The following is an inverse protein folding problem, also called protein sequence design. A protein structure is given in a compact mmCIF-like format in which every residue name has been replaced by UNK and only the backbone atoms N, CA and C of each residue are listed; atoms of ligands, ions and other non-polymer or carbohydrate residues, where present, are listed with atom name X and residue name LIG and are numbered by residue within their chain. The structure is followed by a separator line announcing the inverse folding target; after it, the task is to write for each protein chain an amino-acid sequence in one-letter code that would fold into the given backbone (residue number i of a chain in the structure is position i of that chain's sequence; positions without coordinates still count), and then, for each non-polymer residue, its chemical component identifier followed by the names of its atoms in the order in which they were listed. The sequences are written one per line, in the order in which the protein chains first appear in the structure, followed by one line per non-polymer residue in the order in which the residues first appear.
data_IF_436365618447
#
_entry.id   IF_436365618447
#
_cell.length_a   1.000
_cell.length_b   1.000
_cell.length_c   1.000
_cell.angle_alpha   90.00
_cell.angle_beta   90.00
_cell.angle_gamma   90.00
#
_symmetry.space_group_name_H-M   'P 1'
#
loop_
_entity.id
_entity.type
_entity.pdbx_description
1 polymer ?
#
# COMPACT_ATOMS: atom_id res chain seq x y z
N UNK A 1 6.70 19.10 -7.15
CA UNK A 1 5.93 19.58 -6.67
C UNK A 1 6.73 21.41 -6.96
N UNK A 2 7.74 21.39 -6.53
CA UNK A 2 8.25 22.64 -6.44
C UNK A 2 8.14 23.57 -7.92
N UNK A 3 8.58 22.29 -8.74
CA UNK A 3 8.36 23.01 -10.10
C UNK A 3 6.88 23.91 -10.70
N UNK A 4 5.83 23.30 -10.13
CA UNK A 4 4.43 23.26 -10.47
C UNK A 4 3.74 24.26 -9.55
N UNK A 5 4.60 25.11 -8.30
CA UNK A 5 3.85 25.31 -7.58
C UNK A 5 3.39 26.57 -8.28
N UNK A 6 4.19 27.94 -8.50
CA UNK A 6 3.71 28.37 -9.36
C UNK A 6 2.16 28.28 -10.04
N UNK A 7 2.00 27.68 -10.77
CA UNK A 7 0.96 27.54 -11.24
C UNK A 7 -0.12 26.25 -10.87
N UNK A 8 -0.06 25.81 -9.91
CA UNK A 8 -0.53 25.27 -8.83
C UNK A 8 -1.33 26.46 -8.09
N UNK A 9 -1.01 27.48 -7.89
CA UNK A 9 -1.22 29.03 -6.63
C UNK A 9 -1.50 29.59 -7.99
N UNK A 10 -1.93 29.56 -9.00
CA UNK A 10 -2.58 30.57 -10.35
C UNK A 10 -4.16 29.62 -10.12
N UNK A 11 -3.69 28.87 -10.38
CA UNK A 11 -5.19 27.77 -10.52
C UNK A 11 -5.88 27.72 -8.60
N UNK A 12 -5.14 27.63 -7.87
CA UNK A 12 -5.85 27.96 -6.27
C UNK A 12 -6.44 29.31 -6.22
N UNK A 13 -5.94 30.31 -6.61
CA UNK A 13 -6.03 31.66 -6.78
C UNK A 13 -7.63 31.66 -7.57
N UNK A 14 -7.72 30.82 -8.85
CA UNK A 14 -9.53 30.57 -9.88
C UNK A 14 -10.06 30.15 -9.00
N UNK A 15 -9.88 29.02 -8.50
CA UNK A 15 -10.65 28.29 -7.63
C UNK A 15 -11.10 29.21 -6.57
N UNK A 16 -10.32 29.89 -5.97
CA UNK A 16 -11.09 30.76 -4.77
C UNK A 16 -11.97 31.87 -5.32
N UNK A 17 -11.65 32.44 -6.23
CA UNK A 17 -12.64 33.33 -6.90
C UNK A 17 -13.69 32.90 -7.55
N UNK A 18 -13.70 31.63 -7.95
CA UNK A 18 -15.00 31.02 -8.00
C UNK A 18 -16.23 30.74 -6.92
N UNK A 19 -15.59 30.57 -6.03
CA UNK A 19 -15.80 30.02 -5.16
C UNK A 19 -16.59 31.09 -4.35
N UNK A 20 -16.42 32.63 -4.58
CA UNK A 20 -17.14 34.06 -4.10
C UNK A 20 -18.52 33.79 -4.86
N UNK A 21 -19.41 34.33 -3.92
CA UNK A 21 -20.63 34.72 -4.36
C UNK A 21 -21.09 34.64 -5.53
N UNK A 22 -21.02 35.93 -6.11
CA UNK A 22 -21.55 35.95 -7.18
C UNK A 22 -21.28 34.94 -8.66
N UNK A 23 -19.61 34.75 -8.24
CA UNK A 23 -18.96 33.66 -9.68
C UNK A 23 -19.92 32.52 -9.03
N UNK A 24 -19.46 32.36 -8.20
CA UNK A 24 -20.27 30.95 -7.59
C UNK A 24 -21.89 30.45 -8.18
N UNK A 25 -22.85 31.82 -8.43
CA UNK A 25 -23.81 31.83 -8.39
C UNK A 25 -24.05 31.86 -10.14
N UNK A 26 -23.36 32.44 -10.75
CA UNK A 26 -22.80 31.96 -12.22
C UNK A 26 -22.61 30.91 -12.40
N UNK A 27 -21.55 30.43 -12.11
CA UNK A 27 -21.54 29.06 -12.53
C UNK A 27 -22.22 28.03 -12.19
N UNK A 28 -23.19 28.08 -10.88
CA UNK A 28 -24.25 27.01 -10.69
C UNK A 28 -25.59 27.32 -12.08
N UNK A 29 -25.61 28.78 -12.83
CA UNK A 29 -26.44 28.10 -13.46
C UNK A 29 -25.73 27.31 -14.68
N UNK A 30 -24.34 27.38 -14.98
CA UNK A 30 -24.19 26.69 -16.04
C UNK A 30 -23.56 25.11 -15.57
N UNK A 31 -23.63 24.29 -14.59
CA UNK A 31 -23.17 23.35 -13.91
C UNK A 31 -23.29 23.26 -12.37
N UNK A 32 -23.76 22.32 -12.15
CA UNK A 32 -23.37 21.41 -11.21
C UNK A 32 -22.39 21.68 -9.85
N UNK A 33 -21.19 21.57 -10.74
CA UNK A 33 -19.96 21.32 -9.99
C UNK A 33 -19.56 22.48 -9.79
N UNK A 34 -19.22 22.31 -8.36
CA UNK A 34 -18.15 23.45 -7.23
C UNK A 34 -16.83 23.66 -7.50
N UNK A 35 -16.10 24.28 -7.46
CA UNK A 35 -14.85 24.32 -7.17
C UNK A 35 -14.48 23.99 -6.27
N UNK A 36 -12.51 23.58 -6.56
CA UNK A 36 -12.32 22.40 -5.37
C UNK A 36 -10.88 23.46 -5.30
N UNK A 37 -10.81 23.42 -3.59
CA UNK A 37 -9.07 23.91 -3.46
C UNK A 37 -8.29 23.52 -3.07
N UNK A 38 -6.94 23.24 -3.03
CA UNK A 38 -5.82 22.83 -2.23
C UNK A 38 -5.70 22.64 -1.01
N UNK A 39 -5.66 21.54 -0.31
CA UNK A 39 -5.21 21.76 0.94
C UNK A 39 -3.54 20.93 1.41
N UNK A 40 -3.13 21.56 2.28
CA UNK A 40 -1.68 21.52 2.35
C UNK A 40 -1.66 20.02 3.09
N UNK A 41 -2.18 20.06 4.34
CA UNK A 41 -2.82 18.21 4.89
C UNK A 41 -3.66 16.95 4.07
N UNK A 42 -3.70 17.24 2.93
CA UNK A 42 -4.53 17.02 2.16
C UNK A 42 -3.58 16.26 1.07
N UNK A 43 -2.63 15.28 0.72
CA UNK A 43 -2.09 15.37 -0.76
C UNK A 43 -2.75 15.38 -1.99
N UNK A 44 -3.87 14.16 -1.57
CA UNK A 44 -4.97 14.22 -3.41
C UNK A 44 -6.12 15.45 -3.14
N UNK A 45 -5.68 16.36 -2.77
CA UNK A 45 -6.68 17.14 -2.67
C UNK A 45 -6.19 18.65 -3.76
N UNK A 46 -4.77 18.14 -4.19
CA UNK A 46 -4.19 19.01 -5.43
C UNK A 46 -4.67 18.24 -6.79
N UNK A 47 -4.58 16.70 -6.99
CA UNK A 47 -5.52 16.17 -8.01
C UNK A 47 -6.77 16.32 -7.82
N UNK A 48 -7.48 16.77 -6.83
CA UNK A 48 -9.19 16.78 -6.83
C UNK A 48 -9.36 18.32 -7.46
N UNK A 49 -8.62 19.39 -7.26
CA UNK A 49 -8.45 20.63 -7.56
C UNK A 49 -7.94 20.89 -9.27
N UNK A 50 -6.72 20.26 -9.96
CA UNK A 50 -6.74 20.00 -11.27
C UNK A 50 -7.79 19.57 -11.84
N UNK A 51 -8.31 18.01 -11.33
CA UNK A 51 -9.05 17.62 -11.74
C UNK A 51 -10.88 18.16 -11.90
N UNK A 52 -11.18 19.50 -10.89
CA UNK A 52 -12.13 19.82 -10.96
C UNK A 52 -11.76 21.39 -11.78
N UNK A 53 -10.56 21.37 -12.24
CA UNK A 53 -10.51 22.86 -12.69
C UNK A 53 -10.50 22.16 -14.22
N UNK A 54 -10.37 21.05 -14.91
CA UNK A 54 -10.88 21.16 -16.09
C UNK A 54 -12.18 20.66 -16.46
N UNK A 55 -12.60 20.20 -15.63
CA UNK A 55 -14.28 19.70 -15.72
C UNK A 55 -15.15 21.12 -15.42
N UNK A 56 -14.49 22.18 -14.93
CA UNK A 56 -15.33 23.74 -14.69
C UNK A 56 -14.63 24.46 -16.13
N UNK A 57 -13.59 24.01 -16.81
CA UNK A 57 -13.01 25.54 -17.12
C UNK A 57 -13.81 26.21 -18.18
N UNK A 58 -14.53 25.51 -18.98
CA UNK A 58 -14.92 25.56 -20.22
C UNK A 58 -16.58 26.78 -20.12
N UNK A 59 -16.79 26.63 -18.28
CA UNK A 59 -17.74 27.32 -18.06
C UNK A 59 -17.76 28.86 -17.26
N UNK A 60 -16.21 29.11 -17.30
CA UNK A 60 -15.60 29.90 -16.71
C UNK A 60 -16.08 31.35 -17.17
N UNK A 61 -16.38 32.18 -16.75
CA UNK A 61 -16.61 33.95 -17.72
C UNK A 61 -15.52 34.47 -17.89
N UNK A 62 -14.83 34.51 -19.09
CA UNK A 62 -13.81 35.26 -19.39
C UNK A 62 -13.93 36.55 -19.95
N UNK A 63 -14.83 36.89 -19.55
CA UNK A 63 -15.45 38.43 -19.91
C UNK A 63 -15.01 39.15 -18.53
N UNK A 64 -14.48 38.49 -17.29
CA UNK A 64 -14.15 39.29 -16.42
C UNK A 64 -12.61 39.13 -16.18
N UNK A 65 -11.94 40.10 -16.08
CA UNK A 65 -10.70 40.47 -16.29
C UNK A 65 -9.73 40.16 -15.29
N UNK A 66 -10.43 39.56 -13.86
CA UNK A 66 -9.49 38.86 -12.45
C UNK A 66 -9.88 37.55 -12.57
N UNK A 67 -10.56 36.90 -13.16
CA UNK A 67 -10.65 35.41 -13.81
C UNK A 67 -9.91 35.11 -14.92
N UNK A 68 -9.78 36.02 -16.31
CA UNK A 68 -8.65 35.76 -17.57
C UNK A 68 -7.53 35.69 -17.01
N UNK A 69 -7.01 36.83 -16.26
CA UNK A 69 -5.99 36.44 -15.66
C UNK A 69 -5.33 35.67 -14.84
N UNK A 70 -5.98 35.04 -14.28
CA UNK A 70 -5.62 33.47 -13.54
C UNK A 70 -6.05 32.37 -14.54
N UNK A 71 -6.96 32.81 -15.62
CA UNK A 71 -6.65 31.63 -16.33
C UNK A 71 -5.19 30.98 -17.10
N UNK A 72 -5.32 29.32 -16.84
CA UNK A 72 -3.95 29.18 -17.57
C UNK A 72 -3.89 29.05 -19.23
N UNK A 73 -2.55 29.07 -19.19
CA UNK A 73 -2.43 29.82 -20.95
C UNK A 73 -2.48 28.14 -21.82
N UNK A 74 -2.47 27.92 -22.87
CA UNK A 74 -2.38 26.61 -23.63
C UNK A 74 -1.78 25.81 -23.16
N UNK A 75 -0.17 26.53 -22.90
CA UNK A 75 1.25 25.97 -22.68
C UNK A 75 0.82 25.58 -21.33
N UNK A 76 0.54 26.15 -20.39
CA UNK A 76 0.44 25.80 -18.86
C UNK A 76 -0.68 24.31 -18.96
N UNK A 77 -1.69 24.43 -19.68
CA UNK A 77 -2.97 23.63 -19.86
C UNK A 77 -2.14 22.01 -19.45
N UNK A 78 -1.23 22.35 -21.09
CA UNK A 78 -0.65 21.12 -21.68
C UNK A 78 0.24 20.61 -20.20
N UNK A 79 0.72 22.11 -19.65
CA UNK A 79 1.77 21.01 -18.36
C UNK A 79 0.88 20.53 -16.92
N UNK A 80 -0.23 20.72 -16.57
CA UNK A 80 -1.30 20.12 -15.98
C UNK A 80 -2.00 19.22 -16.35
N UNK A 81 -2.20 18.85 -17.60
CA UNK A 81 -2.44 17.29 -17.66
C UNK A 81 -1.69 16.06 -17.93
N UNK A 82 -0.73 17.09 -18.39
CA UNK A 82 0.94 16.12 -17.81
C UNK A 82 1.02 15.69 -16.35
N UNK A 83 0.98 16.33 -15.68
CA UNK A 83 0.71 16.60 -14.30
C UNK A 83 -0.42 15.77 -13.33
N UNK A 84 -1.42 16.06 -14.02
CA UNK A 84 -2.76 15.65 -13.72
C UNK A 84 -2.54 14.00 -13.82
N UNK A 85 -1.93 12.99 -14.81
CA UNK A 85 -1.80 11.96 -15.19
C UNK A 85 -0.14 11.07 -14.74
N UNK A 86 0.41 11.99 -14.17
CA UNK A 86 1.43 11.58 -12.56
C UNK A 86 0.73 11.50 -11.27
N UNK A 87 -0.28 12.62 -11.08
CA UNK A 87 -1.47 12.05 -9.65
C UNK A 87 -2.00 11.15 -9.95
N UNK A 88 -2.56 10.59 -11.22
CA UNK A 88 -3.11 9.60 -11.29
C UNK A 88 -2.54 8.14 -11.22
N UNK A 89 -1.54 8.20 -11.75
CA UNK A 89 -0.64 7.09 -11.24
C UNK A 89 -0.39 6.86 -9.53
N UNK A 90 0.48 8.06 -9.37
CA UNK A 90 0.65 7.76 -7.96
C UNK A 90 -0.43 7.61 -7.08
N UNK A 91 -1.66 8.16 -7.35
CA UNK A 91 -3.13 7.86 -6.17
C UNK A 91 -3.51 6.41 -6.77
N UNK A 92 -3.33 6.14 -8.14
CA UNK A 92 -3.44 4.23 -8.22
C UNK A 92 -2.59 3.45 -7.59
N UNK A 93 -1.03 3.64 -7.08
CA UNK A 93 -0.17 3.27 -6.58
C UNK A 93 -0.19 3.40 -5.57
N UNK A 94 -0.86 4.62 -4.85
CA UNK A 94 -1.59 5.25 -3.51
C UNK A 94 -2.34 3.82 -2.58
N UNK A 95 -3.61 4.22 -3.70
CA UNK A 95 -4.50 3.36 -3.33
C UNK A 95 -4.21 1.57 -3.64
N UNK A 96 -3.40 0.87 -4.09
CA UNK A 96 -3.35 -0.01 -4.63
C UNK A 96 -2.10 -0.88 -3.13
N UNK A 97 -1.24 0.08 -2.83
CA UNK A 97 -0.50 -0.15 -1.73
C UNK A 97 -1.49 0.11 -0.33
N UNK A 98 -2.91 0.54 -0.51
CA UNK A 98 -3.56 0.84 0.38
C UNK A 98 -4.99 -0.21 0.63
N UNK A 99 -4.70 -0.98 -0.68
CA UNK A 99 -5.68 -2.30 -0.66
C UNK A 99 -5.58 -3.33 0.58
N UNK A 100 -6.42 -4.02 1.02
CA UNK A 100 -5.77 -5.31 1.60
C UNK A 100 -5.50 -6.50 1.14
N UNK A 101 -5.59 -6.26 -0.12
CA UNK A 101 -4.77 -7.23 -0.83
C UNK A 101 -3.22 -7.31 -1.07
N UNK A 102 -2.44 -8.78 -0.70
CA UNK A 102 -1.13 -8.80 -1.02
C UNK A 102 -0.01 -8.15 -2.15
N UNK A 103 0.34 -6.72 -0.81
CA UNK A 103 1.03 -5.88 -1.42
C UNK A 103 2.09 -6.23 -0.40
N UNK A 104 3.55 -6.32 -1.21
CA UNK A 104 4.27 -7.14 -0.92
C UNK A 104 5.80 -6.21 -0.78
N UNK A 105 6.73 -6.42 -0.47
CA UNK A 105 7.65 -5.51 0.37
C UNK A 105 8.34 -4.99 -1.53
N UNK A 106 8.46 -5.82 -2.44
CA UNK A 106 8.78 -5.49 -3.87
C UNK A 106 7.95 -4.44 -4.60
N UNK A 107 6.81 -4.01 -4.20
CA UNK A 107 5.80 -3.18 -4.73
C UNK A 107 5.83 -1.52 -4.85
N UNK A 108 7.19 -1.31 -4.66
CA UNK A 108 7.30 -0.29 -4.04
C UNK A 108 7.73 1.22 -5.26
N UNK A 109 6.55 2.13 -5.33
CA UNK A 109 7.10 3.12 -6.40
C UNK A 109 7.98 3.56 -7.09
N UNK A 110 8.86 3.85 -7.92
CA UNK A 110 9.97 4.88 -8.36
C UNK A 110 10.40 6.27 -7.82
N UNK A 111 8.75 7.04 -8.01
CA UNK A 111 8.98 8.02 -7.27
C UNK A 111 8.84 8.24 -5.90
N UNK A 112 8.82 7.00 -4.79
CA UNK A 112 8.57 7.17 -3.51
C UNK A 112 10.53 6.14 -3.31
N UNK A 113 11.01 6.17 -3.99
CA UNK A 113 12.42 5.63 -3.44
C UNK A 113 13.21 6.15 -2.74
N UNK A 114 13.42 8.36 -2.28
CA UNK A 114 13.38 8.45 -1.08
C UNK A 114 13.28 7.82 -0.48
N UNK A 115 11.76 7.69 0.03
CA UNK A 115 11.12 7.51 1.34
C UNK A 115 11.22 5.60 1.79
N UNK A 116 10.51 5.49 0.28
CA UNK A 116 10.63 4.04 0.49
C UNK A 116 11.63 2.88 -0.08
N UNK A 117 12.87 3.47 -0.34
CA UNK A 117 13.83 2.71 -1.50
C UNK A 117 14.76 1.88 0.15
N UNK A 118 16.18 1.05 -0.46
CA UNK A 118 16.54 0.53 -0.16
C UNK A 118 17.89 0.92 1.40
N UNK A 119 17.39 2.19 0.94
CA UNK A 119 18.40 3.41 1.57
C UNK A 119 17.70 4.65 2.41
N UNK A 120 16.29 3.93 2.34
CA UNK A 120 15.21 5.24 3.08
C UNK A 120 15.72 4.93 4.31
N UNK A 121 15.36 6.12 5.30
CA UNK A 121 15.92 5.95 6.89
C UNK A 121 14.73 5.29 7.47
N UNK A 122 13.76 4.72 6.84
CA UNK A 122 12.90 4.05 7.57
C UNK A 122 13.24 2.35 7.11
N UNK A 123 14.37 2.27 7.00
CA UNK A 123 14.93 0.80 6.79
C UNK A 123 15.17 0.59 8.18
N UNK A 124 15.16 -0.07 8.57
CA UNK A 124 16.00 -0.76 10.06
C UNK A 124 17.15 -1.40 9.65
N UNK A 125 16.53 -2.92 8.93
CA UNK A 125 18.06 -3.64 8.49
C UNK A 125 17.92 -3.24 7.01
N UNK A 126 18.88 -3.23 6.61
CA UNK A 126 19.05 -3.09 5.02
C UNK A 126 19.39 -4.64 4.46
N UNK A 127 19.86 -5.34 5.23
CA UNK A 127 20.08 -6.84 4.70
C UNK A 127 19.00 -7.19 4.55
N UNK A 128 17.97 -7.32 5.93
CA UNK A 128 16.68 -8.13 5.75
C UNK A 128 15.82 -7.64 4.72
N UNK A 129 15.83 -6.41 4.39
CA UNK A 129 14.58 -6.09 3.95
C UNK A 129 15.04 -6.14 2.29
N UNK A 130 16.11 -6.27 1.73
CA UNK A 130 16.96 -6.57 0.89
C UNK A 130 16.78 -8.52 0.29
N UNK A 131 16.95 -9.05 1.58
CA UNK A 131 16.44 -10.52 1.42
C UNK A 131 15.16 -10.86 1.06
N UNK A 132 14.93 -10.24 1.96
CA UNK A 132 13.01 -10.22 1.82
C UNK A 132 12.47 -9.59 0.34
N UNK A 133 13.38 -8.77 -0.14
CA UNK A 133 12.79 -8.69 -1.59
C UNK A 133 13.33 -9.51 -3.19
N UNK A 134 14.62 -10.12 -2.48
CA UNK A 134 15.09 -11.18 -3.05
C UNK A 134 14.74 -12.51 -3.78
N UNK A 135 13.59 -12.76 -1.57
CA UNK A 135 12.89 -14.09 -1.81
C UNK A 135 11.46 -13.89 -2.81
N UNK A 136 11.05 -12.42 -2.65
CA UNK A 136 9.78 -12.06 -3.56
C UNK A 136 10.31 -12.02 -4.78
N UNK A 137 11.06 -12.08 -5.57
CA UNK A 137 11.16 -12.02 -6.77
C UNK A 137 11.93 -13.46 -7.24
N UNK A 138 12.13 -14.38 -6.74
CA UNK A 138 12.43 -15.88 -6.64
C UNK A 138 13.76 -15.96 -7.02
N UNK A 139 14.53 -14.82 -6.44
CA UNK A 139 16.20 -15.12 -6.55
C UNK A 139 16.81 -15.60 -5.36
N UNK A 140 15.87 -16.79 -5.03
CA UNK A 140 16.82 -17.42 -3.75
C UNK A 140 17.98 -17.83 -3.27
N UNK A 141 18.41 -17.97 -4.80
CA UNK A 141 20.05 -18.57 -4.92
C UNK A 141 21.20 -17.62 -5.34
N UNK A 142 20.45 -16.25 -5.04
CA UNK A 142 21.52 -14.96 -4.91
C UNK A 142 21.89 -14.87 -3.53
N UNK A 143 21.17 -15.24 -2.80
CA UNK A 143 20.93 -15.02 -1.55
C UNK A 143 22.48 -15.39 -0.59
N UNK A 144 22.99 -14.09 -0.19
CA UNK A 144 24.41 -14.38 0.49
C UNK A 144 24.14 -15.05 2.40
N UNK A 145 25.28 -15.51 2.43
CA UNK A 145 25.32 -16.23 4.17
C UNK A 145 24.83 -15.14 4.84
N UNK A 146 24.89 -14.01 5.07
CA UNK A 146 24.48 -13.03 5.95
C UNK A 146 22.77 -13.15 6.16
N UNK A 147 22.30 -13.00 4.54
CA UNK A 147 21.22 -12.94 4.34
C UNK A 147 20.40 -14.11 4.92
N UNK A 148 20.80 -15.11 4.52
CA UNK A 148 20.17 -16.88 4.91
C UNK A 148 19.85 -16.69 6.85
N UNK A 149 20.97 -16.28 6.94
CA UNK A 149 21.46 -16.20 8.36
C UNK A 149 20.06 -15.56 9.29
N UNK A 150 19.51 -13.98 8.69
CA UNK A 150 18.47 -13.03 8.95
C UNK A 150 17.36 -13.90 8.55
N UNK A 151 17.56 -14.66 7.49
CA UNK A 151 16.01 -15.24 7.29
C UNK A 151 15.55 -16.37 7.99
N UNK A 152 16.72 -17.04 8.46
CA UNK A 152 16.40 -18.15 9.17
C UNK A 152 14.82 -18.43 10.06
N UNK A 153 14.68 -17.74 10.34
CA UNK A 153 13.37 -17.48 11.92
C UNK A 153 11.73 -17.45 10.37
N UNK A 154 12.66 -17.65 9.11
CA UNK A 154 11.56 -17.78 8.22
C UNK A 154 11.75 -18.79 7.25
N UNK A 155 12.74 -19.75 7.48
CA UNK A 155 12.40 -21.08 6.93
C UNK A 155 11.32 -21.85 7.61
N UNK A 156 10.42 -22.63 7.21
CA UNK A 156 9.34 -23.69 7.13
C UNK A 156 10.22 -24.78 7.95
N UNK A 157 11.62 -25.22 7.69
CA UNK A 157 12.17 -26.28 8.12
C UNK A 157 12.88 -25.65 9.69
N UNK A 158 12.15 -24.51 10.40
CA UNK A 158 12.83 -24.80 11.50
C UNK A 158 11.88 -24.82 12.65
N UNK A 159 10.64 -25.85 12.49
CA UNK A 159 9.80 -25.71 13.43
C UNK A 159 8.93 -27.09 13.61
N UNK A 160 9.94 -28.65 13.02
CA UNK A 160 9.71 -29.88 12.97
C UNK A 160 10.63 -30.03 12.92
N UNK A 161 11.33 -30.76 14.57
CA UNK A 161 12.07 -31.38 14.72
C UNK A 161 12.02 -32.91 13.22
N UNK A 162 12.65 -33.26 12.30
CA UNK A 162 12.60 -34.32 11.95
C UNK A 162 12.95 -35.14 12.52
N UNK A 163 11.70 -36.11 13.03
CA UNK A 163 12.07 -37.28 13.68
C UNK A 163 12.36 -38.14 12.43
N UNK A 164 14.06 -37.87 11.77
CA UNK A 164 14.28 -39.10 10.84
C UNK A 164 14.35 -40.12 12.13
N UNK A 165 13.40 -41.03 11.80
CA UNK A 165 13.29 -42.47 12.29
C UNK A 165 14.10 -43.03 11.25
N UNK A 166 15.21 -43.17 11.97
CA UNK A 166 16.68 -44.05 11.83
C UNK A 166 15.89 -45.29 12.01
N UNK A 167 14.61 -46.00 11.07
CA UNK A 167 14.31 -47.60 10.92
C UNK A 167 15.89 -47.98 9.39
N UNK A 168 16.85 -47.93 10.15
CA UNK A 168 17.89 -49.06 9.49
C UNK A 168 17.35 -50.02 9.17
N UNK A 169 16.40 -50.71 8.19
CA UNK A 169 16.56 -51.96 7.71
C UNK A 169 17.11 -51.77 6.78
N UNK A 170 17.76 -52.05 6.57
CA UNK A 170 19.35 -53.37 5.57
C UNK A 170 18.71 -53.64 4.28
N UNK A 171 18.10 -52.99 3.15
CA UNK A 171 18.47 -53.74 1.82
C UNK A 171 19.93 -53.42 1.39
N UNK A 172 20.80 -54.22 1.36
CA UNK A 172 21.33 -54.37 0.13
C UNK A 172 20.83 -54.43 -1.23
N UNK A 173 21.30 -53.29 -1.62
CA UNK A 173 20.89 -53.12 -3.01
C UNK A 173 21.94 -52.17 -3.36
N UNK A 174 23.40 -51.73 -4.02
CA UNK A 174 23.78 -50.88 -4.59
C UNK A 174 23.55 -49.77 -5.57
N UNK A 175 22.40 -49.04 -4.97
CA UNK A 175 21.73 -48.46 -6.39
C UNK A 175 22.96 -47.47 -7.12
N UNK A 176 22.88 -47.75 -8.68
CA UNK A 176 23.59 -47.80 -9.44
C UNK A 176 24.04 -45.99 -9.84
N UNK A 177 24.71 -45.47 -10.71
CA UNK A 177 25.31 -44.46 -10.76
C UNK A 177 24.06 -43.49 -11.52
N UNK A 178 23.11 -44.46 -12.76
CA UNK A 178 21.43 -44.29 -13.36
C UNK A 178 20.38 -44.12 -12.12
N UNK A 179 20.36 -44.08 -10.80
CA UNK A 179 19.65 -43.84 -9.68
C UNK A 179 19.95 -42.41 -9.57
N UNK A 180 21.05 -42.18 -9.23
CA UNK A 180 21.54 -40.88 -8.55
C UNK A 180 21.31 -39.63 -9.21
N UNK A 181 21.32 -39.59 -10.21
CA UNK A 181 21.42 -39.08 -11.58
C UNK A 181 20.01 -38.28 -11.55
N UNK A 182 18.79 -38.81 -11.53
CA UNK A 182 17.41 -38.12 -11.64
C UNK A 182 17.21 -37.70 -9.72
N UNK A 183 18.02 -38.86 -8.89
CA UNK A 183 17.24 -38.41 -7.74
C UNK A 183 17.61 -36.65 -7.25
N UNK A 184 18.98 -36.64 -7.80
CA UNK A 184 19.61 -35.40 -7.64
C UNK A 184 18.88 -33.96 -8.33
N UNK A 185 18.75 -34.25 -9.41
CA UNK A 185 17.90 -33.66 -10.61
C UNK A 185 16.61 -33.67 -9.75
N UNK A 186 15.75 -34.32 -9.47
CA UNK A 186 14.55 -34.77 -8.52
C UNK A 186 14.74 -33.76 -7.41
N UNK A 187 15.34 -33.39 -6.44
CA UNK A 187 16.16 -32.66 -5.15
C UNK A 187 15.90 -31.42 -5.74
N UNK A 188 16.76 -31.07 -7.41
CA UNK A 188 16.96 -29.33 -7.14
C UNK A 188 15.72 -29.38 -7.53
N UNK A 189 14.61 -29.65 -8.82
CA UNK A 189 13.87 -29.17 -9.41
C UNK A 189 12.41 -29.10 -8.05
N UNK A 190 12.75 -29.66 -6.71
CA UNK A 190 11.64 -29.35 -5.82
C UNK A 190 13.12 -28.89 -5.17
N UNK A 191 13.59 -27.57 -5.40
CA UNK A 191 13.82 -26.44 -4.39
C UNK A 191 12.18 -25.65 -3.64
N UNK A 192 12.31 -26.28 -2.50
CA UNK A 192 11.18 -25.90 -1.81
C UNK A 192 11.01 -24.46 -1.77
N UNK A 193 10.42 -23.53 -2.17
CA UNK A 193 10.92 -22.43 -1.39
C UNK A 193 10.97 -22.11 0.19
N UNK A 194 12.68 -21.36 0.04
CA UNK A 194 12.91 -22.14 1.55
C UNK A 194 12.32 -21.06 2.40
N UNK A 195 11.44 -20.21 1.64
CA UNK A 195 11.13 -18.91 2.90
C UNK A 195 9.36 -18.13 2.40
N UNK A 196 8.49 -19.22 2.58
CA UNK A 196 7.11 -18.96 2.11
C UNK A 196 6.61 -18.00 3.16
N UNK A 197 7.52 -18.11 4.22
CA UNK A 197 6.64 -17.16 5.80
C UNK A 197 7.59 -15.51 4.88
N UNK A 198 7.89 -14.87 4.16
CA UNK A 198 7.97 -13.79 3.85
C UNK A 198 7.08 -13.11 2.82
N UNK A 199 6.15 -14.39 2.27
CA UNK A 199 5.08 -13.93 1.69
C UNK A 199 3.96 -13.08 2.38
N UNK A 200 3.78 -13.48 3.96
CA UNK A 200 2.79 -13.01 4.40
C UNK A 200 3.99 -11.29 4.96
N UNK A 201 4.60 -10.92 5.04
CA UNK A 201 5.38 -9.69 5.23
C UNK A 201 4.72 -8.67 5.05
N UNK A 202 4.16 -7.53 5.87
CA UNK A 202 3.49 -6.41 4.85
C UNK A 202 4.48 -5.72 4.84
N UNK A 203 4.23 -5.05 3.73
CA UNK A 203 5.23 -3.66 2.70
C UNK A 203 5.05 -2.83 3.80
N UNK A 204 4.34 -2.17 4.93
CA UNK A 204 4.49 -1.05 4.99
C UNK A 204 3.87 -1.20 7.10
N UNK A 205 3.99 -0.93 7.65
CA UNK A 205 3.48 -0.25 9.25
C UNK A 205 1.47 -0.06 8.64
N UNK A 206 1.00 -0.32 7.63
CA UNK A 206 -0.16 0.65 7.31
C UNK A 206 -0.96 -0.22 8.07
N UNK A 207 -1.33 -1.48 7.87
CA UNK A 207 -2.10 -2.78 8.78
C UNK A 207 -2.34 -2.31 9.83
N UNK A 208 -1.04 -2.33 11.07
CA UNK A 208 -1.14 -2.04 12.21
C UNK A 208 -1.38 -0.22 13.20
N UNK A 209 -0.96 0.53 11.48
CA UNK A 209 -1.60 1.79 12.05
C UNK A 209 -3.11 1.90 11.41
N UNK A 210 -3.54 1.18 10.60
CA UNK A 210 -5.44 0.78 10.68
C UNK A 210 -6.14 0.11 11.69
N UNK A 211 -4.90 -1.01 12.34
CA UNK A 211 -5.50 -1.69 13.52
C UNK A 211 -5.57 -0.47 15.04
N UNK A 212 -4.59 0.26 15.19
CA UNK A 212 -4.75 1.35 15.91
C UNK A 212 -5.62 2.63 15.73
N UNK A 213 -5.88 2.98 14.36
CA UNK A 213 -7.06 3.79 13.85
C UNK A 213 -8.42 3.33 14.58
N UNK A 214 -8.46 1.73 14.67
CA UNK A 214 -9.78 1.08 14.46
C UNK A 214 -10.06 0.93 15.80
N UNK A 215 -8.59 0.45 16.51
CA UNK A 215 -8.74 0.82 18.27
C UNK A 215 -9.11 1.94 19.07
N UNK A 216 -8.52 3.03 18.55
CA UNK A 216 -8.96 4.59 18.99
C UNK A 216 -10.63 4.81 18.81
N UNK A 217 -11.45 4.28 17.13
CA UNK A 217 -12.41 3.89 17.30
C UNK A 217 -13.42 3.42 18.30
N UNK A 218 -12.94 2.23 18.97
CA UNK A 218 -13.70 1.09 19.87
C UNK A 218 -13.24 2.04 21.46
N UNK A 219 -11.69 2.60 21.64
CA UNK A 219 -12.18 3.43 22.99
C UNK A 219 -12.23 4.61 22.75
N UNK A 220 -13.60 4.98 22.41
CA UNK A 220 -14.61 6.28 22.77
C UNK A 220 -14.03 7.20 23.53
N UNK A 221 -14.52 8.22 23.74
CA UNK A 221 -14.80 8.75 25.27
C UNK A 221 -15.18 8.14 26.63
N UNK A 222 -16.47 7.53 26.00
CA UNK A 222 -17.27 7.00 26.45
C UNK A 222 -16.67 5.19 26.92
N UNK A 223 -15.94 4.70 26.80
CA UNK A 223 -15.72 3.79 26.64
C UNK A 223 -13.99 3.25 26.98
N UNK A 224 -13.54 4.54 28.24
CA UNK A 224 -12.25 4.46 28.60
C UNK A 224 -11.76 3.49 29.69
N UNK A 225 -12.75 3.26 30.30
CA UNK A 225 -12.63 2.24 31.49
C UNK A 225 -12.25 0.77 30.69
N UNK A 226 -12.65 0.44 29.82
CA UNK A 226 -12.61 -0.97 29.14
C UNK A 226 -10.99 -1.62 29.49
N UNK A 227 -11.38 -2.81 30.25
CA UNK A 227 -9.48 -3.24 30.54
C UNK A 227 -9.22 -3.62 28.91
N UNK A 228 -8.38 -4.05 29.35
CA UNK A 228 -6.69 -4.68 27.90
C UNK A 228 -7.57 -5.50 27.57
N UNK A 229 -7.96 -6.72 28.11
CA UNK A 229 -8.37 -7.83 27.45
C UNK A 229 -9.42 -8.18 26.96
N UNK A 230 -10.72 -7.02 27.35
CA UNK A 230 -11.71 -6.76 26.93
C UNK A 230 -11.45 -6.11 25.50
N UNK A 231 -10.95 -5.04 25.20
CA UNK A 231 -10.22 -3.98 24.02
C UNK A 231 -10.18 -5.42 22.81
N UNK A 232 -9.40 -6.04 23.15
CA UNK A 232 -7.95 -7.07 22.61
C UNK A 232 -9.55 -7.90 22.20
N UNK A 233 -10.22 -8.54 22.68
CA UNK A 233 -11.38 -9.21 22.21
C UNK A 233 -12.14 -9.20 21.04
N UNK A 234 -12.88 -7.40 21.75
CA UNK A 234 -13.55 -6.49 20.20
C UNK A 234 -12.56 -6.16 19.03
N UNK A 235 -11.77 -5.59 19.28
CA UNK A 235 -10.80 -5.61 18.08
C UNK A 235 -10.04 -7.21 17.63
N UNK A 236 -10.01 -8.06 17.92
CA UNK A 236 -9.82 -9.40 17.03
C UNK A 236 -11.23 -9.49 16.03
N UNK A 237 -12.32 -9.76 17.25
CA UNK A 237 -13.48 -9.83 16.37
C UNK A 237 -13.74 -8.64 15.27
N UNK A 238 -13.43 -7.25 15.44
CA UNK A 238 -14.01 -6.27 14.68
C UNK A 238 -12.89 -7.04 13.09
N UNK A 239 -11.43 -7.05 13.39
CA UNK A 239 -10.88 -7.33 12.38
C UNK A 239 -10.94 -8.40 11.82
N UNK A 240 -11.44 -9.64 12.61
CA UNK A 240 -11.40 -10.73 11.40
C UNK A 240 -13.39 -10.66 11.37
N UNK A 241 -13.96 -9.78 10.84
CA UNK A 241 -15.55 -9.40 10.65
C UNK A 241 -15.57 -10.88 9.21
N UNK A 242 -14.90 -10.71 8.45
CA UNK A 242 -14.66 -11.81 7.42
C UNK A 242 -15.08 -13.24 7.77
N UNK A 243 -14.61 -14.33 9.22
CA UNK A 243 -15.00 -15.12 9.37
C UNK A 243 -15.97 -15.35 10.49
N UNK A 244 -17.17 -14.28 10.73
CA UNK A 244 -18.09 -14.61 12.01
C UNK A 244 -19.37 -13.96 11.09
N UNK A 245 -20.38 -14.43 11.02
CA UNK A 245 -21.68 -13.50 11.35
C UNK A 245 -22.42 -13.32 12.87
N UNK A 246 -23.49 -12.77 12.78
CA UNK A 246 -24.60 -12.69 13.86
C UNK A 246 -24.82 -14.30 14.37
N UNK A 247 -25.50 -14.81 13.45
CA UNK A 247 -25.98 -16.41 13.07
C UNK A 247 -24.89 -17.19 14.10
N UNK A 248 -23.53 -17.16 13.18
CA UNK A 248 -22.03 -17.56 14.43
C UNK A 248 -22.12 -17.49 15.57
N UNK A 249 -21.96 -16.07 16.17
CA UNK A 249 -22.20 -15.84 17.48
C UNK A 249 -23.68 -16.08 18.14
N UNK A 250 -24.70 -16.01 17.33
CA UNK A 250 -26.15 -16.54 18.16
C UNK A 250 -26.19 -18.01 18.54
N UNK A 251 -25.43 -18.74 17.69
CA UNK A 251 -25.45 -20.08 17.84
C UNK A 251 -24.10 -20.59 18.85
N UNK A 252 -23.53 -19.75 19.18
CA UNK A 252 -22.18 -20.09 20.30
C UNK A 252 -22.95 -19.57 21.42
N UNK A 253 -23.10 -18.80 21.53
CA UNK A 253 -24.25 -17.95 22.57
C UNK A 253 -25.02 -19.12 23.43
N UNK A 254 -26.04 -19.24 22.65
CA UNK A 254 -27.08 -20.28 23.04
C UNK A 254 -27.05 -21.80 22.85
N UNK A 255 -25.53 -22.41 22.63
CA UNK A 255 -24.79 -23.80 22.69
C UNK A 255 -24.57 -23.56 24.17
#
# INVERSE_FOLDING_TARGET
MAKHDNLLTKIQGLMRKLRTLNHSATLRKSTSLRPVVRQSTRWDSTYKMVKRFFAIKDFVDTSDNDLAELMPTRHEENKLRSLQDDFREFKSASKKLQSDENVTLFDRHPAVEGHLGAKASIVHSAVFEDACVQVLLGKEATLTEAQHEVLKAFDPTGAIPAHDHDDDEESEDRDGFADRAPRTRKKQRVAVRTYDGVRFIPPTSNAVERLFSKARHVLSFHRQGILPIRLEMLLFLRVNRRFWSAATVSKLVNA
#
